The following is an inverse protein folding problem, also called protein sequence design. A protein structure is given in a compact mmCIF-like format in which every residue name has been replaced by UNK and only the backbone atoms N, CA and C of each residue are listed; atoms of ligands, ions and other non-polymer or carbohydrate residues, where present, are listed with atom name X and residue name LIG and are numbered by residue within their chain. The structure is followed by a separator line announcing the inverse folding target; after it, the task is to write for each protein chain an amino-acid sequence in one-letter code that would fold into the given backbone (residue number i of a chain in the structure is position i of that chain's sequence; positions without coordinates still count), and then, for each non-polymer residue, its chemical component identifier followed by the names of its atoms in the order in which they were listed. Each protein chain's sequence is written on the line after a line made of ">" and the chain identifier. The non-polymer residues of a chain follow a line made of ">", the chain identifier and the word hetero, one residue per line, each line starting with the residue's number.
data_IF_257953286457
#
_entry.id   IF_257953286457
#
_cell.length_a   1.000
_cell.length_b   1.000
_cell.length_c   1.000
_cell.angle_alpha   90.00
_cell.angle_beta   90.00
_cell.angle_gamma   90.00
#
_symmetry.space_group_name_H-M   'P 1'
#
loop_
_entity.id
_entity.type
_entity.pdbx_description
1 polymer ?
#
# COMPACT_ATOMS: atom_id res chain seq x y z
N UNK A 1 15.71 5.96 6.98
CA UNK A 1 16.61 5.04 7.65
C UNK A 1 17.21 4.15 6.79
N UNK A 2 18.64 4.02 6.49
CA UNK A 2 18.70 3.29 5.52
C UNK A 2 19.12 1.83 5.94
N UNK A 3 18.62 0.33 4.76
CA UNK A 3 19.07 -0.85 5.40
C UNK A 3 19.80 -1.27 6.00
N UNK A 4 21.18 -0.41 5.37
CA UNK A 4 22.71 -1.09 5.12
C UNK A 4 23.03 -0.86 6.44
N UNK A 5 22.30 -0.22 8.02
CA UNK A 5 22.53 0.27 9.21
C UNK A 5 22.76 -1.03 9.93
N UNK A 6 22.50 -2.35 9.83
CA UNK A 6 22.28 -3.05 10.50
C UNK A 6 23.24 -4.51 10.33
N UNK A 7 24.20 -4.15 9.35
CA UNK A 7 25.82 -5.18 8.85
C UNK A 7 26.75 -4.65 9.75
N UNK A 8 26.81 -5.41 11.71
CA UNK A 8 27.71 -5.10 12.25
C UNK A 8 28.63 -6.39 12.69
N UNK A 9 29.41 -6.53 12.56
CA UNK A 9 30.41 -7.90 12.84
C UNK A 9 29.96 -8.31 14.76
N UNK A 10 30.07 -7.76 15.43
CA UNK A 10 29.47 -7.70 16.52
C UNK A 10 28.16 -7.82 16.70
N UNK A 11 27.21 -9.66 17.61
CA UNK A 11 25.73 -9.68 17.57
C UNK A 11 25.80 -8.66 19.13
N UNK A 12 26.05 -7.98 19.92
CA UNK A 12 25.59 -7.25 20.80
C UNK A 12 25.24 -5.59 20.20
N UNK A 13 25.94 -5.49 19.15
CA UNK A 13 25.85 -3.95 18.60
C UNK A 13 24.43 -3.84 17.80
N UNK A 14 24.68 -5.53 16.99
CA UNK A 14 23.08 -5.41 16.16
C UNK A 14 21.91 -5.36 16.77
N UNK A 15 21.93 -6.11 17.99
CA UNK A 15 20.87 -6.04 19.02
C UNK A 15 20.33 -4.76 19.74
N UNK A 16 21.58 -4.43 19.85
CA UNK A 16 21.14 -2.74 20.12
C UNK A 16 20.44 -1.93 18.81
N UNK A 17 21.15 -1.97 17.65
CA UNK A 17 20.41 -1.34 16.79
C UNK A 17 18.98 -2.13 16.33
N UNK A 18 18.34 -3.50 16.68
CA UNK A 18 17.07 -3.72 16.32
C UNK A 18 16.75 -3.68 17.48
N UNK A 19 16.87 -3.29 18.58
CA UNK A 19 16.04 -2.70 19.94
C UNK A 19 16.03 -1.24 19.33
N UNK A 20 16.55 -0.58 18.76
CA UNK A 20 16.23 0.95 19.20
C UNK A 20 15.18 0.97 17.38
N UNK A 21 15.40 0.03 16.59
CA UNK A 21 14.41 0.22 15.37
C UNK A 21 13.21 -0.08 16.04
N UNK A 22 13.26 -1.41 16.21
CA UNK A 22 11.84 -1.53 17.36
C UNK A 22 11.05 -0.75 18.36
N UNK A 23 12.20 -0.05 18.95
CA UNK A 23 11.06 1.24 19.19
C UNK A 23 10.74 2.56 18.42
N UNK A 24 11.70 2.99 17.78
CA UNK A 24 11.27 3.92 16.47
C UNK A 24 10.26 3.33 15.84
N UNK A 25 9.68 1.88 15.36
CA UNK A 25 8.97 1.42 14.61
C UNK A 25 7.37 1.58 15.82
N UNK A 26 8.03 1.20 16.99
CA UNK A 26 6.88 1.41 18.30
C UNK A 26 6.24 2.56 18.38
N UNK A 27 6.97 3.44 18.29
CA UNK A 27 6.99 5.40 18.75
C UNK A 27 6.06 5.77 17.13
N UNK A 28 6.26 4.94 16.16
CA UNK A 28 5.75 5.45 15.10
C UNK A 28 4.31 4.49 14.71
N UNK A 29 3.96 3.71 15.37
CA UNK A 29 3.16 2.56 15.55
C UNK A 29 3.38 1.80 13.69
N UNK A 30 4.18 1.50 14.08
CA UNK A 30 4.83 0.36 12.54
C UNK A 30 5.06 -0.99 12.88
N UNK A 31 4.06 -1.56 12.80
CA UNK A 31 4.13 -3.48 12.79
C UNK A 31 5.12 -4.30 12.24
N UNK A 32 6.11 -4.16 12.69
CA UNK A 32 7.10 -5.12 11.77
C UNK A 32 6.88 -6.37 12.54
N UNK A 33 6.24 -7.38 10.71
CA UNK A 33 5.54 -9.05 10.85
C UNK A 33 4.25 -9.05 11.52
N UNK A 34 3.46 -7.97 12.43
CA UNK A 34 2.31 -8.03 12.61
C UNK A 34 1.16 -8.84 11.80
N UNK A 35 0.31 -9.88 11.94
CA UNK A 35 -0.58 -10.66 11.89
C UNK A 35 -1.34 -9.64 10.80
N UNK A 36 -2.04 -9.60 9.51
CA UNK A 36 -2.52 -9.22 8.35
C UNK A 36 -3.52 -8.55 8.99
N UNK A 37 -4.56 -9.15 9.92
CA UNK A 37 -5.67 -8.93 10.99
C UNK A 37 -5.70 -8.17 11.63
N UNK A 38 -4.41 -7.73 12.54
CA UNK A 38 -3.84 -6.85 13.24
C UNK A 38 -3.67 -4.94 12.35
N UNK A 39 -3.47 -5.16 11.37
CA UNK A 39 -3.15 -4.16 10.41
C UNK A 39 -4.06 -3.37 10.17
N UNK A 40 -4.65 -4.40 9.45
CA UNK A 40 -6.24 -4.10 9.07
C UNK A 40 -7.11 -3.60 9.69
N UNK A 41 -7.26 -4.13 11.02
CA UNK A 41 -7.68 -3.40 12.21
C UNK A 41 -8.03 -2.40 12.68
N UNK A 42 -6.01 -1.91 12.57
CA UNK A 42 -5.27 -0.61 12.69
C UNK A 42 -5.99 0.19 11.72
N UNK A 43 -5.82 0.40 10.49
CA UNK A 43 -6.23 1.11 9.50
C UNK A 43 -7.98 1.64 9.71
N UNK A 44 -8.67 0.41 10.01
CA UNK A 44 -10.34 0.20 10.49
C UNK A 44 -10.46 1.64 11.36
N UNK A 45 -9.43 1.40 12.96
CA UNK A 45 -9.50 1.98 13.36
C UNK A 45 -9.00 3.96 13.56
N UNK A 46 -7.82 3.84 12.63
CA UNK A 46 -7.67 5.49 11.96
C UNK A 46 -8.75 6.19 11.25
N UNK A 47 -9.42 5.14 9.99
CA UNK A 47 -10.90 5.97 9.45
C UNK A 47 -11.74 6.14 10.44
N UNK A 48 -12.03 5.18 11.72
CA UNK A 48 -13.36 5.61 11.83
C UNK A 48 -13.04 6.67 12.90
N UNK A 49 -11.33 7.05 13.56
CA UNK A 49 -11.02 8.09 14.30
C UNK A 49 -11.45 9.18 13.51
N UNK A 50 -10.87 9.43 12.36
CA UNK A 50 -11.18 10.54 11.48
C UNK A 50 -12.48 10.98 11.26
N UNK A 51 -13.84 9.84 10.74
CA UNK A 51 -14.90 9.67 10.19
C UNK A 51 -15.83 10.25 11.41
N UNK A 52 -15.41 9.91 12.71
CA UNK A 52 -16.87 10.05 13.95
C UNK A 52 -16.67 11.88 14.25
N UNK A 53 -15.53 12.63 14.03
CA UNK A 53 -15.97 13.94 14.18
C UNK A 53 -16.76 14.36 13.33
N UNK A 54 -16.51 14.03 11.94
CA UNK A 54 -17.38 14.48 10.81
C UNK A 54 -18.33 14.41 10.54
N UNK A 55 -19.10 13.26 11.18
CA UNK A 55 -20.13 12.69 10.78
C UNK A 55 -21.39 13.51 11.79
N UNK A 56 -21.05 14.62 12.69
CA UNK A 56 -21.90 15.38 13.17
C UNK A 56 -21.78 16.66 12.56
N UNK A 57 -20.78 17.21 11.71
CA UNK A 57 -20.25 18.88 11.42
C UNK A 57 -21.30 18.85 9.99
N UNK A 58 -21.33 19.87 9.98
CA UNK A 58 -21.85 20.44 8.76
C UNK A 58 -20.58 21.30 7.78
N UNK A 59 -20.66 20.27 7.10
CA UNK A 59 -19.47 20.65 5.92
C UNK A 59 -19.62 20.55 4.13
N UNK A 60 -19.02 21.45 3.85
CA UNK A 60 -19.38 21.65 2.60
C UNK A 60 -18.42 20.37 1.62
N UNK A 61 -19.02 19.82 0.50
CA UNK A 61 -18.44 19.26 -0.22
C UNK A 61 -17.17 19.39 -0.73
N UNK A 62 -16.60 20.33 -0.68
CA UNK A 62 -15.02 20.73 -1.18
C UNK A 62 -14.05 20.39 -0.18
N UNK A 63 -14.80 20.85 1.10
CA UNK A 63 -13.54 20.60 2.31
C UNK A 63 -13.54 18.89 2.77
N UNK A 64 -14.87 18.40 2.79
CA UNK A 64 -14.85 16.92 2.61
C UNK A 64 -13.99 16.16 2.08
N UNK A 65 -13.83 16.64 0.38
CA UNK A 65 -12.98 15.81 -0.71
C UNK A 65 -11.42 16.11 -0.07
N UNK A 66 -11.52 17.55 0.17
CA UNK A 66 -9.81 17.88 0.44
C UNK A 66 -9.30 17.19 1.73
N UNK A 67 -10.26 16.86 2.99
CA UNK A 67 -10.18 16.30 4.45
C UNK A 67 -9.08 14.99 3.82
N UNK A 68 -10.20 14.20 2.84
CA UNK A 68 -9.88 12.80 2.47
C UNK A 68 -8.78 12.45 1.74
N UNK A 69 -8.78 13.15 0.73
CA UNK A 69 -7.42 13.65 -0.25
C UNK A 69 -6.06 13.57 0.30
N UNK A 70 -6.49 14.69 1.04
CA UNK A 70 -4.80 15.27 2.12
C UNK A 70 -4.74 15.08 3.09
N UNK A 71 -5.69 14.53 4.14
CA UNK A 71 -4.85 13.55 5.53
C UNK A 71 -5.51 12.73 5.64
N UNK A 72 -7.05 11.87 5.11
CA UNK A 72 -6.85 10.74 5.31
C UNK A 72 -6.14 9.67 4.57
N UNK A 73 -6.52 9.68 3.00
CA UNK A 73 -5.45 9.01 2.44
C UNK A 73 -4.22 8.87 2.24
N UNK A 74 -3.47 10.10 2.58
CA UNK A 74 -2.11 9.70 2.87
C UNK A 74 -1.75 9.12 4.08
N UNK A 75 -2.16 9.38 5.41
CA UNK A 75 -1.86 8.33 6.17
C UNK A 75 -2.14 7.06 6.49
N UNK A 76 -3.49 6.46 5.47
CA UNK A 76 -3.79 5.71 5.49
C UNK A 76 -3.19 4.63 4.79
N UNK A 77 -2.25 5.29 3.42
CA UNK A 77 -1.68 4.86 2.53
C UNK A 77 -0.48 4.36 3.00
N UNK A 78 -0.18 5.87 3.97
CA UNK A 78 1.39 5.92 4.47
C UNK A 78 1.77 3.72 5.72
N UNK A 79 0.76 4.00 6.18
CA UNK A 79 0.25 2.54 6.76
C UNK A 79 0.16 1.29 6.68
N UNK A 80 -0.40 1.47 5.38
CA UNK A 80 -0.21 0.19 4.40
C UNK A 80 0.96 0.04 3.59
N UNK A 81 1.40 0.65 3.24
CA UNK A 81 2.96 0.83 2.51
C UNK A 81 3.51 -0.58 2.28
N UNK A 82 3.67 -1.21 3.29
CA UNK A 82 4.19 -2.47 3.57
C UNK A 82 3.25 -3.45 3.21
N UNK A 83 2.12 -3.46 3.29
CA UNK A 83 0.53 -4.71 3.84
C UNK A 83 0.57 -5.11 1.85
N UNK A 84 0.58 -6.20 1.90
CA UNK A 84 -0.36 -6.44 0.30
C UNK A 84 -2.00 -6.94 0.70
N UNK A 85 -2.33 -6.03 -0.05
CA UNK A 85 -3.84 -5.85 0.45
C UNK A 85 -4.35 -5.98 -0.72
N UNK A 86 -5.39 -6.37 -1.56
CA UNK A 86 -6.29 -6.57 -2.81
C UNK A 86 -7.18 -5.29 -2.92
N UNK A 87 -7.49 -5.06 -4.29
CA UNK A 87 -8.74 -3.55 -4.14
C UNK A 87 -9.86 -4.72 -3.53
N UNK A 88 -10.41 -5.35 -3.64
CA UNK A 88 -11.29 -5.64 -2.43
C UNK A 88 -11.57 -5.30 -0.89
N UNK A 89 -10.25 -5.79 -0.85
CA UNK A 89 -9.79 -5.28 0.56
C UNK A 89 -10.26 -4.09 0.89
N UNK A 90 -9.36 -2.90 -0.23
CA UNK A 90 -9.41 -1.28 0.05
C UNK A 90 -10.81 -1.03 -0.12
N UNK A 91 -11.60 -1.46 -1.05
CA UNK A 91 -12.75 -0.82 -1.51
C UNK A 91 -13.95 -1.50 -0.03
N UNK A 92 -13.64 -2.39 0.48
CA UNK A 92 -14.08 -2.90 1.55
C UNK A 92 -13.45 -1.73 3.19
N UNK A 93 -12.68 -1.44 2.92
CA UNK A 93 -12.27 -0.84 4.32
C UNK A 93 -12.70 0.67 3.92
N UNK A 94 -12.79 1.23 3.03
CA UNK A 94 -13.05 2.78 2.85
C UNK A 94 -14.77 2.94 2.39
N UNK A 95 -15.43 1.79 2.17
CA UNK A 95 -17.08 1.62 2.17
C UNK A 95 -17.20 2.23 3.58
N UNK A 96 -17.15 2.95 4.55
CA UNK A 96 -17.38 3.59 5.38
C UNK A 96 -17.10 5.22 5.20
N UNK A 97 -16.22 5.31 4.23
CA UNK A 97 -15.88 6.90 4.02
C UNK A 97 -16.41 7.21 3.03
N UNK A 98 -16.85 6.02 1.98
CA UNK A 98 -17.91 6.50 0.58
C UNK A 98 -19.10 6.58 1.02
N UNK A 99 -19.33 5.92 2.47
CA UNK A 99 -21.27 6.35 2.96
C UNK A 99 -20.88 7.89 3.56
N UNK A 100 -19.89 7.90 4.67
CA UNK A 100 -19.82 9.58 4.75
C UNK A 100 -20.12 10.36 3.50
N UNK A 101 -19.16 10.33 2.76
CA UNK A 101 -19.62 11.37 1.31
C UNK A 101 -20.80 11.50 0.69
N UNK A 102 -21.14 10.12 0.31
CA UNK A 102 -22.32 10.50 0.11
C UNK A 102 -23.69 11.03 0.78
N UNK A 103 -23.77 10.96 2.42
CA UNK A 103 -24.84 11.43 3.39
C UNK A 103 -24.12 13.13 3.30
N UNK A 104 -22.85 13.41 3.49
CA UNK A 104 -22.70 14.83 3.47
C UNK A 104 -23.10 15.46 2.09
N UNK A 105 -23.06 14.98 0.76
CA UNK A 105 -23.47 15.22 -0.76
C UNK A 105 -24.77 15.43 -0.64
N UNK A 106 -25.59 14.73 0.52
CA UNK A 106 -26.76 14.68 -0.09
C UNK A 106 -27.40 13.53 -1.16
N UNK A 107 -26.17 12.61 -1.27
CA UNK A 107 -26.40 11.58 -2.67
C UNK A 107 -27.19 10.69 -2.15
N UNK A 108 -27.89 9.81 -3.16
CA UNK A 108 -28.55 8.25 -2.65
C UNK A 108 -27.71 7.36 -2.75
N UNK A 109 -27.90 6.17 -1.82
CA UNK A 109 -27.07 5.30 -1.29
C UNK A 109 -27.07 4.58 -2.64
N UNK A 110 -27.22 4.58 -3.89
CA UNK A 110 -27.07 3.89 -4.77
C UNK A 110 -26.25 4.60 -5.76
N UNK A 111 -25.65 5.50 -5.73
CA UNK A 111 -25.20 6.32 -6.40
C UNK A 111 -23.79 5.92 -6.55
N UNK A 112 -23.58 5.56 -8.09
CA UNK A 112 -22.11 5.32 -8.62
C UNK A 112 -20.84 5.97 -7.94
N UNK A 113 -20.37 4.57 -7.42
CA UNK A 113 -18.96 4.71 -6.27
C UNK A 113 -17.27 5.74 -7.61
N UNK A 114 -17.73 5.03 -8.57
CA UNK A 114 -16.71 5.44 -9.68
C UNK A 114 -17.10 7.11 -10.43
N UNK A 115 -18.28 7.49 -9.88
CA UNK A 115 -18.67 8.79 -10.13
C UNK A 115 -17.94 10.13 -8.75
N UNK A 116 -17.70 9.23 -7.50
CA UNK A 116 -17.56 9.76 -6.97
C UNK A 116 -15.89 10.31 -6.65
N UNK A 117 -15.04 9.46 -7.40
CA UNK A 117 -13.74 9.40 -7.48
C UNK A 117 -13.28 10.02 -8.77
N UNK A 118 -14.35 9.90 -9.81
CA UNK A 118 -14.04 11.16 -11.03
C UNK A 118 -14.06 12.39 -10.51
N UNK A 119 -12.66 13.06 -10.99
CA UNK A 119 -11.63 14.02 -10.95
C UNK A 119 -12.62 15.47 -11.07
N UNK A 120 -14.01 15.66 -12.11
CA UNK A 120 -15.11 17.05 -12.46
C UNK A 120 -15.95 16.45 -11.48
N UNK A 121 -16.19 15.18 -10.67
CA UNK A 121 -17.61 15.19 -10.08
C UNK A 121 -17.22 15.80 -8.35
N UNK A 122 -16.30 14.76 -7.90
CA UNK A 122 -16.01 14.91 -6.63
C UNK A 122 -14.05 14.61 -6.10
N UNK A 123 -14.07 14.84 -7.27
CA UNK A 123 -12.14 14.17 -7.23
C UNK A 123 -11.46 13.68 -5.83
N UNK A 124 -12.74 12.81 -5.38
CA UNK A 124 -11.45 12.10 -4.61
C UNK A 124 -10.82 10.91 -4.89
N UNK A 125 -9.09 10.73 -4.38
CA UNK A 125 -8.68 10.06 -5.06
C UNK A 125 -9.14 8.53 -4.39
N UNK A 126 -8.50 7.43 -5.48
CA UNK A 126 -9.01 6.26 -4.96
C UNK A 126 -7.53 5.82 -4.23
N UNK A 127 -7.93 5.07 -2.71
CA UNK A 127 -6.74 4.60 -2.43
C UNK A 127 -5.98 3.96 -2.82
N UNK A 128 -6.63 2.75 -3.37
CA UNK A 128 -5.92 1.63 -4.28
C UNK A 128 -4.98 2.22 -5.05
N UNK A 129 -5.46 3.19 -6.19
CA UNK A 129 -4.64 3.22 -7.32
C UNK A 129 -3.71 4.21 -6.50
N UNK A 130 -4.01 5.25 -5.23
CA UNK A 130 -2.42 5.56 -4.73
C UNK A 130 -1.47 4.72 -4.13
N UNK A 131 -1.34 3.64 -3.41
CA UNK A 131 -1.51 2.94 -2.53
C UNK A 131 0.15 2.07 -4.01
N UNK A 132 -0.61 1.50 -4.89
CA UNK A 132 0.11 0.68 -6.37
C UNK A 132 0.69 1.86 -6.86
N UNK A 133 0.44 3.69 -7.32
CA UNK A 133 1.31 3.89 -8.15
C UNK A 133 2.65 4.63 -7.05
N UNK A 134 2.56 4.57 -5.34
CA UNK A 134 3.60 4.73 -4.75
C UNK A 134 4.61 3.48 -4.70
N UNK A 135 3.64 2.67 -4.74
CA UNK A 135 4.48 1.21 -4.36
C UNK A 135 5.31 1.01 -5.71
N UNK A 136 4.44 0.87 -7.09
CA UNK A 136 5.23 0.59 -8.12
C UNK A 136 6.47 1.98 -8.54
N UNK A 137 6.23 2.87 -7.94
CA UNK A 137 6.89 4.20 -8.36
C UNK A 137 8.56 4.19 -7.26
N UNK A 138 8.09 3.91 -6.41
CA UNK A 138 9.54 3.40 -5.67
C UNK A 138 10.18 1.83 -5.98
N UNK A 139 9.28 0.83 -6.38
CA UNK A 139 9.56 -0.09 -7.07
C UNK A 139 11.25 0.13 -8.35
N UNK A 140 9.99 1.14 -9.33
CA UNK A 140 10.97 1.69 -10.27
C UNK A 140 12.18 2.14 -10.28
N UNK A 141 11.84 2.88 -8.96
CA UNK A 141 13.00 3.94 -8.57
C UNK A 141 14.18 2.87 -8.19
N UNK A 142 14.03 1.94 -7.12
CA UNK A 142 14.80 1.34 -7.03
C UNK A 142 15.54 0.32 -8.03
N UNK A 143 15.15 -0.20 -8.64
CA UNK A 143 15.52 -1.04 -9.38
C UNK A 143 16.43 -0.27 -10.22
N UNK A 144 16.15 0.50 -11.01
CA UNK A 144 17.17 1.99 -11.30
C UNK A 144 18.67 2.29 -10.76
N UNK A 145 18.39 2.25 -9.57
CA UNK A 145 19.45 2.97 -8.43
C UNK A 145 20.53 1.64 -8.43
N UNK A 146 21.86 2.08 -8.30
CA UNK A 146 22.77 1.63 -7.95
C UNK A 146 23.45 1.06 -6.26
N UNK A 147 21.63 1.18 -5.40
CA UNK A 147 21.86 1.17 -4.18
C UNK A 147 22.16 -0.39 -3.69
N UNK A 148 22.28 -0.54 -2.80
CA UNK A 148 22.27 -1.96 -2.15
C UNK A 148 21.33 -2.29 -1.62
N UNK A 149 19.84 -1.60 -2.06
CA UNK A 149 18.62 -2.02 -1.47
C UNK A 149 18.18 -2.78 -2.58
N UNK A 150 18.22 -1.78 -3.97
CA UNK A 150 18.58 -2.37 -5.35
C UNK A 150 18.75 -3.56 -5.90
N UNK A 151 19.88 -4.21 -5.40
CA UNK A 151 20.35 -5.52 -4.85
C UNK A 151 19.63 -6.44 -3.98
N UNK A 152 18.95 -5.88 -2.96
CA UNK A 152 18.28 -6.83 -2.41
C UNK A 152 16.89 -7.12 -3.06
N UNK A 153 16.45 -6.35 -3.71
CA UNK A 153 15.29 -6.18 -4.54
C UNK A 153 15.45 -7.64 -5.64
N UNK A 154 16.54 -7.26 -6.65
CA UNK A 154 16.82 -7.94 -7.31
C UNK A 154 17.37 -9.70 -6.77
N UNK A 155 17.69 -9.76 -5.53
CA UNK A 155 17.82 -11.55 -4.76
C UNK A 155 15.95 -11.42 -4.30
N UNK A 156 15.26 -10.91 -3.94
CA UNK A 156 13.76 -11.12 -3.68
C UNK A 156 12.83 -11.30 -4.96
N UNK A 157 13.17 -10.64 -6.13
CA UNK A 157 12.64 -11.43 -7.34
C UNK A 157 13.25 -12.46 -8.07
N UNK A 158 14.70 -12.99 -7.75
CA UNK A 158 15.14 -14.03 -8.21
C UNK A 158 14.92 -15.27 -7.23
N UNK A 159 14.68 -15.04 -6.08
CA UNK A 159 14.03 -16.28 -4.96
C UNK A 159 12.40 -16.33 -5.36
N UNK A 160 11.93 -15.10 -5.71
CA UNK A 160 10.44 -15.31 -6.37
C UNK A 160 10.10 -16.20 -7.98
N UNK A 161 11.11 -16.14 -8.82
CA UNK A 161 11.61 -17.06 -10.10
C UNK A 161 11.82 -18.32 -9.97
N UNK A 162 12.77 -18.25 -8.82
CA UNK A 162 13.04 -19.72 -8.49
C UNK A 162 11.93 -20.03 -7.78
N UNK A 163 10.73 -19.89 -6.79
CA UNK A 163 9.46 -20.83 -6.64
C UNK A 163 8.52 -20.64 -7.19
N UNK A 164 8.59 -19.84 -8.03
CA UNK A 164 7.52 -20.25 -9.10
C UNK A 164 8.09 -21.31 -10.38
N UNK A 165 9.35 -21.76 -10.36
CA UNK A 165 9.68 -22.37 -11.25
C UNK A 165 9.78 -21.80 -12.97
N UNK A 166 10.49 -20.24 -12.72
CA UNK A 166 9.99 -19.87 -13.99
C UNK A 166 11.52 -19.54 -14.46
N UNK A 167 11.53 -19.84 -15.79
CA UNK A 167 13.03 -19.86 -16.50
C UNK A 167 13.73 -18.72 -17.29
N UNK A 168 12.29 -18.50 -17.86
CA UNK A 168 12.47 -16.91 -18.48
C UNK A 168 12.85 -15.36 -17.00
N UNK A 169 13.23 -14.15 -17.31
CA UNK A 169 13.22 -13.12 -16.85
C UNK A 169 11.72 -12.84 -16.22
N UNK A 170 11.61 -12.65 -15.27
CA UNK A 170 10.58 -12.87 -14.53
C UNK A 170 9.55 -11.44 -14.94
N UNK A 171 10.79 -10.17 -15.35
CA UNK A 171 10.26 -9.03 -15.72
C UNK A 171 9.86 -8.95 -17.59
N UNK A 172 9.76 -10.11 -18.39
CA UNK A 172 9.22 -10.26 -19.54
C UNK A 172 8.19 -11.52 -19.61
N UNK A 173 7.86 -12.23 -18.54
CA UNK A 173 6.92 -13.65 -18.71
C UNK A 173 5.73 -13.31 -18.47
N UNK A 174 4.65 -13.82 -19.60
CA UNK A 174 3.53 -13.74 -19.92
C UNK A 174 2.55 -13.59 -18.79
N UNK A 175 1.23 -12.84 -18.91
CA UNK A 175 0.69 -12.25 -17.73
C UNK A 175 -0.69 -13.31 -17.23
N UNK A 176 -0.52 -13.80 -18.28
CA UNK A 176 -1.81 -15.49 -17.76
C UNK A 176 -0.96 -16.29 -17.22
N UNK A 177 0.56 -16.73 -16.79
CA UNK A 177 1.07 -17.80 -15.86
C UNK A 177 1.24 -17.04 -14.79
N UNK A 178 1.13 -15.98 -14.22
CA UNK A 178 1.78 -15.09 -13.24
C UNK A 178 -0.01 -15.00 -12.37
N UNK A 179 -0.80 -15.24 -12.69
CA UNK A 179 -2.01 -15.17 -12.25
C UNK A 179 -2.05 -16.59 -10.86
N UNK A 180 -1.49 -17.78 -11.62
CA UNK A 180 -1.02 -18.65 -10.56
C UNK A 180 -0.26 -18.38 -9.08
N UNK A 181 0.75 -17.44 -9.29
CA UNK A 181 1.60 -16.81 -8.41
C UNK A 181 0.81 -16.09 -7.13
N UNK A 182 -0.24 -15.85 -7.58
CA UNK A 182 -0.84 -14.75 -6.65
C UNK A 182 -1.17 -15.47 -4.98
N UNK A 183 -0.64 -16.81 -4.72
CA UNK A 183 -0.60 -17.00 -3.32
C UNK A 183 0.71 -16.96 -2.90
N UNK A 184 1.97 -16.98 -3.75
CA UNK A 184 3.05 -16.46 -3.25
C UNK A 184 3.35 -14.72 -3.00
N UNK A 185 2.58 -14.46 -4.07
CA UNK A 185 2.73 -12.69 -3.81
C UNK A 185 2.10 -12.20 -3.00
N UNK A 186 1.36 -13.06 -1.99
CA UNK A 186 1.09 -12.47 -0.70
C UNK A 186 1.98 -12.15 0.26
N UNK A 187 3.18 -12.70 0.30
CA UNK A 187 4.28 -12.93 1.28
C UNK A 187 5.61 -11.89 0.26
N UNK A 188 5.72 -11.53 -1.05
CA UNK A 188 6.91 -10.76 -1.40
C UNK A 188 5.96 -10.10 -2.28
N UNK A 189 6.44 -8.41 -1.77
CA UNK A 189 6.20 -7.50 -2.57
C UNK A 189 6.30 -6.84 -3.61
N UNK A 190 8.02 -7.26 -3.69
CA UNK A 190 8.40 -7.47 -5.40
C UNK A 190 7.91 -7.99 -6.40
N UNK A 191 6.93 -9.36 -6.08
CA UNK A 191 6.34 -9.90 -7.15
C UNK A 191 5.17 -9.04 -6.91
N UNK A 192 4.42 -8.77 -6.33
CA UNK A 192 3.33 -8.00 -6.16
C UNK A 192 3.16 -6.66 -7.18
N UNK A 193 4.33 -5.72 -6.91
CA UNK A 193 4.70 -5.07 -7.84
C UNK A 193 4.66 -5.07 -8.81
N UNK A 194 5.32 -6.48 -9.54
CA UNK A 194 5.44 -6.57 -10.87
C UNK A 194 3.83 -6.94 -11.49
N UNK A 195 3.36 -7.62 -10.74
CA UNK A 195 2.02 -8.24 -10.87
C UNK A 195 1.00 -6.62 -11.57
N UNK A 196 1.00 -5.77 -10.53
CA UNK A 196 0.23 -4.93 -10.46
C UNK A 196 1.03 -4.19 -11.72
N UNK A 197 2.07 -3.88 -11.58
CA UNK A 197 2.57 -3.18 -13.20
C UNK A 197 2.08 -3.62 -14.31
N UNK A 198 2.17 -4.98 -14.54
CA UNK A 198 1.40 -5.69 -15.54
C UNK A 198 0.21 -5.90 -15.98
N UNK A 199 -0.82 -5.48 -14.82
CA UNK A 199 -2.63 -5.39 -14.84
C UNK A 199 -2.59 -3.93 -15.33
N UNK A 200 -1.66 -2.95 -15.34
CA UNK A 200 -1.72 -1.27 -15.50
C UNK A 200 -1.24 -1.29 -16.80
N UNK A 201 -0.76 -2.41 -17.64
CA UNK A 201 0.38 -2.49 -18.68
C UNK A 201 1.65 -1.44 -18.85
N UNK A 202 2.33 -1.11 -17.58
CA UNK A 202 3.35 -1.16 -17.86
C UNK A 202 4.58 -1.40 -17.87
N UNK A 203 5.40 -1.16 -18.62
CA UNK A 203 6.80 -2.20 -18.60
C UNK A 203 7.87 -1.82 -17.95
N UNK A 204 8.39 -2.85 -17.70
CA UNK A 204 9.65 -2.85 -16.65
C UNK A 204 10.69 -3.21 -17.20
N UNK A 205 11.38 -1.67 -17.47
CA UNK A 205 12.67 -1.91 -18.72
C UNK A 205 13.86 -1.50 -17.36
#
# INVERSE_FOLDING_TARGET
>A
MDDTSYLNSSGDKIQASINIATQFYHFHDVDINGKKKRSIKRIKDIIEKFLNPLRRKRITVGHIAYLINHVLIPRVVYVAQLMILSENEWNLLFTPVIKLVKQICGLPRSYPTSAIYHRYILGINNPWDQICTNQITAFLYLINSNSPASRFIMIRCRTAQLRLAIHDNIFEYESGSLFLGHQEAKSNLSLHNIIIARKLNIIIQ
#
